data_IF_318280404475
#
_entry.id   IF_318280404475
#
_cell.length_a   1.000
_cell.length_b   1.000
_cell.length_c   1.000
_cell.angle_alpha   90.00
_cell.angle_beta   90.00
_cell.angle_gamma   90.00
#
_symmetry.space_group_name_H-M   'P 1'
#
loop_
_entity.id
_entity.type
_entity.pdbx_description
1 polymer ?
#
# COMPACT_ATOMS: atom_id res chain seq x y z
N UNK A 1 17.46 -21.32 -15.57
CA UNK A 1 17.07 -19.98 -14.23
C UNK A 1 17.76 -18.84 -14.80
N UNK A 2 16.80 -17.94 -15.28
CA UNK A 2 17.28 -16.95 -16.08
C UNK A 2 18.37 -15.53 -15.61
N UNK A 3 18.30 -16.30 -13.98
CA UNK A 3 19.43 -14.90 -13.69
C UNK A 3 20.59 -16.08 -12.82
N UNK A 4 22.28 -15.13 -13.02
CA UNK A 4 23.07 -15.58 -12.81
C UNK A 4 22.97 -16.21 -11.58
N UNK A 5 24.00 -17.64 -11.02
CA UNK A 5 24.12 -18.30 -9.94
C UNK A 5 24.83 -16.70 -9.02
N UNK A 6 25.22 -15.94 -9.40
CA UNK A 6 26.47 -15.04 -9.04
C UNK A 6 25.83 -14.04 -8.40
N UNK A 7 24.84 -13.60 -9.19
CA UNK A 7 23.76 -13.01 -8.66
C UNK A 7 22.65 -12.76 -7.36
N UNK A 8 22.30 -14.19 -7.72
CA UNK A 8 21.20 -14.87 -6.75
C UNK A 8 22.49 -14.85 -5.11
N UNK A 9 23.36 -14.99 -5.55
CA UNK A 9 24.56 -15.19 -4.12
C UNK A 9 24.61 -13.77 -3.44
N UNK A 10 24.93 -12.92 -4.33
CA UNK A 10 24.73 -11.60 -4.03
C UNK A 10 23.46 -10.42 -3.34
N UNK A 11 22.67 -11.41 -3.96
CA UNK A 11 21.11 -10.43 -3.61
C UNK A 11 20.99 -11.33 -2.69
N UNK A 12 21.27 -13.04 -1.88
CA UNK A 12 21.26 -13.48 -0.55
C UNK A 12 22.44 -13.12 0.64
N UNK A 13 22.89 -11.83 0.07
CA UNK A 13 24.32 -11.44 0.96
C UNK A 13 23.59 -9.95 1.73
N UNK A 14 22.33 -9.57 0.95
CA UNK A 14 21.52 -8.15 1.18
C UNK A 14 21.06 -8.11 2.66
N UNK A 15 20.54 -7.19 3.03
CA UNK A 15 19.35 -6.99 4.30
C UNK A 15 18.38 -8.34 4.39
N UNK A 16 17.91 -8.44 5.39
CA UNK A 16 16.83 -9.30 5.26
C UNK A 16 15.67 -9.43 4.50
N UNK A 17 15.54 -8.04 4.04
CA UNK A 17 14.32 -7.79 3.17
C UNK A 17 14.41 -8.09 1.75
N UNK A 18 16.10 -7.92 1.44
CA UNK A 18 16.35 -8.60 0.06
C UNK A 18 16.19 -10.16 0.00
N UNK A 19 16.78 -10.71 1.04
CA UNK A 19 17.22 -12.17 0.83
C UNK A 19 15.58 -13.16 1.16
N UNK A 20 14.37 -12.77 1.71
CA UNK A 20 13.82 -13.18 1.66
C UNK A 20 12.42 -13.28 0.49
N UNK A 21 12.45 -12.19 -0.02
CA UNK A 21 12.08 -11.54 -1.14
C UNK A 21 12.62 -13.02 -2.36
N UNK A 22 14.13 -12.78 -2.38
CA UNK A 22 14.51 -13.52 -3.55
C UNK A 22 14.51 -14.56 -3.55
N UNK A 23 14.41 -15.73 -1.63
CA UNK A 23 14.33 -16.34 -1.34
C UNK A 23 13.15 -16.66 -1.96
N UNK A 24 11.78 -15.75 -1.94
CA UNK A 24 10.74 -16.59 -2.65
C UNK A 24 10.25 -16.55 -3.81
N UNK A 25 10.83 -14.66 -4.38
CA UNK A 25 10.40 -15.02 -5.69
C UNK A 25 11.33 -15.65 -7.07
N UNK A 26 12.36 -15.66 -6.53
CA UNK A 26 13.56 -17.00 -7.19
C UNK A 26 13.25 -18.11 -6.98
N UNK A 27 12.30 -18.84 -6.21
CA UNK A 27 12.26 -20.08 -5.61
C UNK A 27 13.41 -20.87 -5.27
N UNK A 28 14.26 -20.42 -4.47
CA UNK A 28 15.74 -21.33 -4.41
C UNK A 28 15.36 -21.48 -3.09
N UNK A 29 14.49 -21.73 -2.12
CA UNK A 29 14.46 -21.96 -0.48
C UNK A 29 13.21 -22.26 -0.66
N UNK A 30 13.19 -23.46 0.76
CA UNK A 30 11.69 -23.91 1.26
C UNK A 30 10.85 -22.77 1.93
N UNK A 31 9.11 -22.86 2.21
CA UNK A 31 8.29 -21.54 2.61
C UNK A 31 9.32 -21.38 3.98
N UNK A 32 9.65 -22.74 5.09
CA UNK A 32 9.96 -22.46 6.10
C UNK A 32 10.68 -21.53 6.19
N UNK A 33 12.43 -21.28 5.75
CA UNK A 33 13.44 -20.59 5.66
C UNK A 33 13.12 -19.05 5.13
N UNK A 34 12.13 -19.17 3.89
CA UNK A 34 11.49 -17.91 3.40
C UNK A 34 11.22 -17.43 4.81
N UNK A 35 9.72 -18.09 5.73
CA UNK A 35 9.45 -17.06 6.96
C UNK A 35 10.48 -16.68 7.63
N UNK A 36 10.84 -17.62 8.28
CA UNK A 36 12.43 -17.38 9.26
C UNK A 36 13.22 -16.60 8.85
N UNK A 37 13.65 -16.24 7.56
CA UNK A 37 14.34 -14.87 7.47
C UNK A 37 13.83 -13.62 7.05
N UNK A 38 12.02 -13.95 6.61
CA UNK A 38 11.18 -12.59 6.85
C UNK A 38 11.07 -11.86 8.31
N UNK A 39 10.98 -13.12 9.28
CA UNK A 39 11.06 -12.36 10.70
C UNK A 39 11.98 -11.52 11.02
N UNK A 40 13.38 -11.68 10.55
CA UNK A 40 14.24 -11.01 11.04
C UNK A 40 14.13 -9.42 10.37
N UNK A 41 13.14 -9.24 9.49
CA UNK A 41 13.31 -7.29 9.51
C UNK A 41 12.56 -6.78 10.31
N UNK A 42 12.08 -7.09 11.60
CA UNK A 42 11.30 -6.72 12.89
C UNK A 42 12.66 -6.31 13.63
N UNK A 43 14.27 -7.31 13.22
CA UNK A 43 15.02 -7.18 14.49
C UNK A 43 16.54 -6.87 14.42
N UNK A 44 16.37 -7.12 12.83
CA UNK A 44 17.56 -6.53 11.91
C UNK A 44 17.40 -5.82 10.79
N UNK A 45 19.07 -5.50 10.57
CA UNK A 45 18.76 -4.41 8.85
C UNK A 45 17.53 -3.05 8.52
N UNK A 46 17.23 -3.38 7.18
CA UNK A 46 16.32 -1.30 7.22
C UNK A 46 14.72 -1.77 8.37
N UNK A 47 14.25 -2.90 7.88
CA UNK A 47 12.66 -2.80 8.66
C UNK A 47 13.27 -2.57 10.51
N UNK A 48 14.37 -2.91 10.94
CA UNK A 48 14.62 -2.51 12.50
C UNK A 48 15.17 -1.05 12.53
N UNK A 49 15.79 -0.42 11.75
CA UNK A 49 15.87 0.69 11.67
C UNK A 49 14.82 1.46 11.70
N UNK A 50 14.04 1.28 10.91
CA UNK A 50 12.93 2.04 10.45
C UNK A 50 11.83 1.71 11.34
N UNK A 51 11.47 0.92 12.20
CA UNK A 51 10.85 0.50 13.58
C UNK A 51 11.36 1.13 14.59
N UNK A 52 12.85 1.69 14.94
CA UNK A 52 13.66 2.11 15.86
C UNK A 52 13.42 3.57 16.01
N UNK A 53 12.82 4.80 14.29
CA UNK A 53 12.68 5.83 14.39
C UNK A 53 11.08 6.03 14.86
N UNK A 54 10.41 5.22 15.25
CA UNK A 54 9.08 5.58 15.15
C UNK A 54 9.27 6.28 17.02
N UNK A 55 8.57 7.41 16.82
CA UNK A 55 8.38 8.32 18.19
C UNK A 55 7.43 8.04 18.76
N UNK A 56 7.25 8.41 20.36
CA UNK A 56 6.96 7.96 21.17
C UNK A 56 5.19 8.04 21.02
N UNK A 57 4.61 8.94 20.34
CA UNK A 57 3.38 9.24 20.13
C UNK A 57 3.20 8.13 18.74
N UNK A 58 3.41 7.47 18.27
CA UNK A 58 3.64 6.51 17.21
C UNK A 58 3.61 6.91 16.12
N UNK A 59 4.33 7.95 15.48
CA UNK A 59 4.19 8.79 14.41
C UNK A 59 5.57 8.67 13.82
N UNK A 60 5.59 8.33 12.53
CA UNK A 60 7.41 8.84 12.07
C UNK A 60 7.51 10.31 11.37
N UNK A 61 8.35 11.11 11.80
CA UNK A 61 8.59 12.40 11.95
C UNK A 61 7.40 13.59 12.01
N UNK A 62 6.99 14.06 12.18
CA UNK A 62 5.82 14.92 12.37
C UNK A 62 4.80 15.44 11.16
N UNK A 63 4.28 14.29 10.58
CA UNK A 63 4.09 14.33 9.49
C UNK A 63 3.15 12.89 9.34
N UNK A 64 2.01 13.05 9.28
CA UNK A 64 1.23 11.84 8.24
C UNK A 64 1.74 11.34 6.82
N UNK A 65 1.44 12.32 6.28
CA UNK A 65 1.79 12.27 4.37
C UNK A 65 2.87 13.28 3.95
N UNK A 66 2.40 14.46 4.56
CA UNK A 66 3.83 15.58 3.61
C UNK A 66 4.78 15.15 4.45
N UNK A 67 6.07 15.94 3.85
CA UNK A 67 7.60 15.11 4.04
C UNK A 67 7.62 13.98 3.71
N UNK A 68 7.05 13.39 2.56
CA UNK A 68 6.97 12.50 1.90
C UNK A 68 7.89 10.84 2.49
N UNK A 69 9.41 10.98 2.16
CA UNK A 69 10.18 9.89 2.35
C UNK A 69 10.21 9.73 3.80
N UNK A 70 10.27 10.67 5.19
CA UNK A 70 10.12 10.09 6.21
C UNK A 70 8.78 9.95 6.82
N UNK A 71 7.52 10.77 6.42
CA UNK A 71 6.19 10.68 7.16
C UNK A 71 5.33 9.30 7.22
N UNK A 72 4.49 9.09 8.22
CA UNK A 72 4.09 7.90 9.00
C UNK A 72 3.68 7.10 7.27
N UNK A 73 3.18 8.09 7.01
CA UNK A 73 2.53 6.67 5.67
C UNK A 73 3.54 6.13 4.46
N UNK A 74 4.61 6.89 4.39
CA UNK A 74 5.49 6.25 3.17
C UNK A 74 6.74 5.44 4.26
N UNK A 75 6.55 5.57 5.35
CA UNK A 75 7.65 4.43 5.83
C UNK A 75 6.76 3.51 6.79
N UNK A 76 5.28 3.37 6.75
CA UNK A 76 4.61 2.21 6.58
C UNK A 76 4.56 1.67 5.78
N UNK A 77 4.61 2.64 4.08
CA UNK A 77 4.53 1.70 3.00
C UNK A 77 5.49 1.22 2.63
N UNK A 78 6.73 1.63 3.24
CA UNK A 78 8.03 1.01 2.87
C UNK A 78 8.24 -0.01 3.77
N UNK A 79 7.92 -0.25 5.15
CA UNK A 79 7.75 -1.59 6.06
C UNK A 79 6.55 -2.71 5.54
N UNK A 80 6.07 -2.02 4.83
CA UNK A 80 4.85 -3.21 3.96
C UNK A 80 5.85 -3.97 2.76
N UNK A 81 6.25 -2.77 1.73
CA UNK A 81 7.36 -3.32 0.70
C UNK A 81 8.62 -4.24 0.86
N UNK A 82 9.12 -3.89 2.33
CA UNK A 82 10.52 -4.80 2.71
C UNK A 82 9.88 -6.33 3.08
N UNK A 83 8.40 -6.49 3.36
CA UNK A 83 7.87 -7.45 3.81
C UNK A 83 7.63 -7.64 5.44
N UNK A 84 7.65 -6.48 6.00
CA UNK A 84 7.48 -6.89 7.76
C UNK A 84 5.68 -7.85 8.21
N UNK A 85 6.14 -8.32 8.73
CA UNK A 85 4.97 -9.52 9.31
C UNK A 85 3.88 -8.76 9.85
N UNK A 86 2.54 -8.87 9.45
CA UNK A 86 2.02 -8.46 10.15
C UNK A 86 1.62 -8.34 12.01
N UNK A 87 1.35 -7.71 12.63
CA UNK A 87 0.69 -7.70 14.11
C UNK A 87 1.92 -7.20 14.94
N UNK A 88 2.90 -6.36 14.52
CA UNK A 88 3.83 -5.90 15.40
C UNK A 88 3.13 -4.74 15.85
N UNK A 89 3.62 -4.74 17.20
CA UNK A 89 2.59 -3.55 18.33
C UNK A 89 3.47 -1.64 17.42
N UNK A 90 4.34 -1.62 17.16
CA UNK A 90 4.71 -0.37 16.34
C UNK A 90 3.74 0.32 15.16
N UNK A 91 3.62 -0.92 14.76
CA UNK A 91 3.12 -0.80 13.00
C UNK A 91 1.02 -0.82 13.42
N UNK A 92 1.20 -1.40 14.44
CA UNK A 92 -0.84 -1.36 14.78
C UNK A 92 -0.86 0.06 15.39
N UNK A 93 -0.25 0.43 16.27
CA UNK A 93 -0.16 1.92 17.00
C UNK A 93 -0.56 3.23 15.64
N UNK A 94 0.65 3.05 14.33
CA UNK A 94 0.16 3.98 13.33
C UNK A 94 -0.48 3.75 12.40
N UNK A 95 -1.28 2.36 12.31
CA UNK A 95 -2.40 2.25 11.63
C UNK A 95 -3.45 2.85 12.35
N UNK A 96 -3.32 2.79 13.33
CA UNK A 96 -4.88 3.49 14.02
C UNK A 96 -4.60 5.17 13.94
N UNK A 97 -3.16 5.72 14.51
CA UNK A 97 -3.45 7.17 14.15
C UNK A 97 -3.72 8.03 12.68
N UNK A 98 -3.18 6.66 11.78
CA UNK A 98 -3.58 7.03 10.34
C UNK A 98 -4.80 7.42 10.10
N UNK A 99 -6.09 6.12 10.71
CA UNK A 99 -7.38 6.09 10.40
C UNK A 99 -7.73 7.66 11.68
N UNK A 100 -7.15 7.63 12.38
CA UNK A 100 -8.10 8.57 13.82
C UNK A 100 -7.82 9.92 13.20
N UNK A 101 -6.59 10.21 12.39
CA UNK A 101 -6.01 11.29 12.20
C UNK A 101 -6.48 11.87 10.88
N UNK A 102 -7.02 11.13 9.94
CA UNK A 102 -7.14 11.14 8.63
C UNK A 102 -8.48 10.61 8.16
N UNK A 103 -9.37 10.06 8.78
CA UNK A 103 -10.88 9.46 8.27
C UNK A 103 -11.44 10.82 8.10
N UNK A 104 -12.03 10.88 7.10
CA UNK A 104 -13.24 12.16 6.60
C UNK A 104 -14.87 11.60 6.27
N UNK A 105 -15.30 12.52 5.96
CA UNK A 105 -16.75 12.01 6.67
C UNK A 105 -17.64 11.53 5.17
N UNK A 106 -16.65 11.86 4.01
CA UNK A 106 -17.13 10.91 2.69
C UNK A 106 -16.66 9.29 2.89
N UNK A 107 -16.22 9.04 3.57
CA UNK A 107 -15.27 7.78 3.84
C UNK A 107 -14.16 7.57 3.53
N UNK A 108 -13.11 8.36 3.03
CA UNK A 108 -12.07 8.36 2.56
C UNK A 108 -11.11 8.99 3.28
N UNK A 109 -9.77 9.10 2.94
CA UNK A 109 -8.78 9.64 3.84
C UNK A 109 -8.64 11.40 3.30
N UNK A 110 -8.26 12.35 4.40
CA UNK A 110 -7.91 13.59 3.93
C UNK A 110 -6.53 14.00 5.57
N UNK A 111 -5.56 14.28 4.83
CA UNK A 111 -4.27 14.97 5.97
C UNK A 111 -4.47 16.32 5.13
N UNK A 112 -4.83 16.79 5.04
CA UNK A 112 -4.84 18.06 4.19
C UNK A 112 -6.09 19.15 4.45
N UNK A 113 -5.45 19.86 5.22
CA UNK A 113 -6.71 21.25 5.90
C UNK A 113 -7.48 22.12 4.87
N UNK A 114 -6.73 21.99 4.03
CA UNK A 114 -7.79 22.75 2.63
C UNK A 114 -8.48 22.05 1.75
N UNK A 115 -8.53 20.45 1.82
CA UNK A 115 -9.34 20.08 1.25
C UNK A 115 -10.80 20.07 2.17
N UNK A 116 -12.08 19.66 1.79
CA UNK A 116 -13.25 19.74 2.58
C UNK A 116 -13.40 18.30 1.90
N UNK A 117 -12.54 17.16 1.14
CA UNK A 117 -12.86 15.90 0.75
C UNK A 117 -11.63 15.05 0.73
N UNK A 118 -11.97 13.77 1.05
CA UNK A 118 -11.05 12.85 0.64
C UNK A 118 -10.09 12.57 -0.77
N UNK A 119 -8.83 12.39 -0.35
CA UNK A 119 -7.91 12.34 -1.57
C UNK A 119 -7.86 10.86 -1.91
N UNK A 120 -8.99 10.67 -2.96
CA UNK A 120 -8.79 9.28 -3.57
C UNK A 120 -7.49 8.06 -3.77
N UNK A 121 -6.53 9.54 -3.86
CA UNK A 121 -4.79 8.16 -4.29
C UNK A 121 -4.57 7.86 -2.65
N UNK A 122 -4.61 8.89 -1.77
CA UNK A 122 -4.13 8.36 -0.28
C UNK A 122 -5.49 7.30 0.11
N UNK A 123 -6.54 7.68 0.47
CA UNK A 123 -7.87 6.79 0.50
C UNK A 123 -6.77 5.25 -0.04
N UNK A 124 -6.60 5.09 -0.95
CA UNK A 124 -5.90 3.57 -1.70
C UNK A 124 -4.56 3.20 -1.19
N UNK A 125 -3.60 4.40 -0.51
CA UNK A 125 -2.22 4.00 0.00
C UNK A 125 -2.89 3.24 1.43
N UNK A 126 -3.45 3.85 2.23
CA UNK A 126 -4.12 4.03 3.38
C UNK A 126 -4.78 2.55 3.78
N UNK A 127 -5.61 2.27 2.60
CA UNK A 127 -6.42 1.13 2.40
C UNK A 127 -4.84 -0.02 2.09
N UNK A 128 -3.76 0.45 1.43
CA UNK A 128 -3.21 -1.11 1.55
C UNK A 128 -1.96 -1.48 2.52
N UNK A 129 -2.14 -0.10 3.33
CA UNK A 129 -1.64 -0.07 4.51
C UNK A 129 -1.99 -1.38 5.51
N UNK A 130 -2.98 -0.76 5.80
CA UNK A 130 -3.98 -1.44 7.05
C UNK A 130 -4.70 -2.51 6.57
N UNK A 131 -4.45 -2.84 5.10
CA UNK A 131 -5.41 -4.39 4.95
C UNK A 131 -4.02 -4.91 4.60
N UNK A 132 -2.68 -4.44 4.62
CA UNK A 132 -1.27 -5.43 4.33
C UNK A 132 -1.29 -5.73 6.01
N UNK A 133 -1.39 -4.86 6.95
CA UNK A 133 -1.19 -5.67 8.49
C UNK A 133 -2.16 -5.43 9.08
N UNK A 134 -3.26 -6.03 8.88
CA UNK A 134 -4.10 -6.97 8.73
C UNK A 134 -4.61 -6.27 10.43
N UNK A 135 -4.81 -4.68 10.12
CA UNK A 135 -5.82 -3.77 10.86
C UNK A 135 -6.90 -4.00 11.26
N UNK A 136 -7.55 -4.38 12.17
CA UNK A 136 -9.34 -4.18 12.18
C UNK A 136 -10.00 -3.41 12.84
N UNK A 137 -10.67 -2.38 11.73
CA UNK A 137 -10.89 -1.26 12.32
C UNK A 137 -12.72 -1.30 11.31
N UNK A 138 -14.00 -0.80 11.52
CA UNK A 138 -15.20 -0.62 10.89
C UNK A 138 -14.55 0.49 9.81
N UNK A 139 -13.73 1.51 10.14
CA UNK A 139 -14.02 2.59 8.94
C UNK A 139 -12.68 1.80 7.99
N UNK A 140 -12.45 0.96 7.83
CA UNK A 140 -11.74 0.50 6.25
C UNK A 140 -12.61 0.13 5.22
N UNK A 141 -14.03 -0.65 5.87
CA UNK A 141 -15.19 -0.90 4.77
C UNK A 141 -16.03 0.51 4.18
N UNK A 142 -15.71 1.63 4.67
CA UNK A 142 -16.05 2.58 4.07
C UNK A 142 -14.78 3.20 3.48
N UNK A 143 -13.43 2.91 3.63
CA UNK A 143 -12.13 3.46 2.88
C UNK A 143 -12.64 2.57 1.44
N UNK A 144 -12.87 1.48 1.40
CA UNK A 144 -13.62 0.24 0.33
C UNK A 144 -14.82 0.97 -0.57
N UNK A 145 -15.79 1.25 0.10
CA UNK A 145 -16.94 1.85 -0.61
C UNK A 145 -16.55 3.12 -1.21
N UNK A 146 -15.70 3.83 -0.42
CA UNK A 146 -15.43 5.42 -1.14
C UNK A 146 -14.69 5.18 -2.27
N UNK A 147 -13.79 4.05 -2.15
CA UNK A 147 -12.79 3.77 -3.47
C UNK A 147 -13.40 3.14 -4.54
N UNK A 148 -14.68 2.39 -4.52
CA UNK A 148 -15.78 1.94 -5.30
C UNK A 148 -16.43 2.98 -5.75
N UNK A 149 -16.87 3.78 -5.13
CA UNK A 149 -17.45 4.90 -5.68
C UNK A 149 -16.82 6.03 -6.46
N UNK A 150 -15.63 6.39 -6.20
CA UNK A 150 -14.55 7.32 -6.55
C UNK A 150 -14.34 6.54 -8.55
N UNK A 151 -14.72 5.30 -8.44
CA UNK A 151 -14.16 4.61 -9.85
C UNK A 151 -14.61 5.73 -11.24
N UNK A 152 -14.19 6.10 -12.00
CA UNK A 152 -14.56 6.90 -13.51
C UNK A 152 -15.17 6.05 -14.21
N UNK A 153 -15.66 6.48 -15.67
CA UNK A 153 -16.28 5.81 -16.44
C UNK A 153 -15.04 5.23 -17.47
N UNK A 154 -13.78 6.23 -17.29
CA UNK A 154 -12.84 5.16 -17.69
C UNK A 154 -12.30 4.05 -17.31
N UNK A 155 -12.47 3.16 -16.32
CA UNK A 155 -12.43 2.35 -15.03
C UNK A 155 -11.36 2.42 -14.40
N UNK A 156 -10.75 3.67 -14.42
CA UNK A 156 -9.91 3.81 -13.50
C UNK A 156 -9.72 4.94 -12.53
N UNK A 157 -8.78 5.62 -11.83
CA UNK A 157 -9.65 6.43 -10.28
C UNK A 157 -8.49 8.36 -10.99
N UNK A 158 -8.80 9.18 -9.94
CA UNK A 158 -8.36 10.45 -10.27
C UNK A 158 -8.32 11.12 -8.72
N UNK A 159 -7.73 11.48 -8.47
CA UNK A 159 -7.12 12.44 -7.26
C UNK A 159 -8.30 13.98 -7.58
N UNK A 160 -7.99 14.34 -8.84
CA UNK A 160 -8.51 15.36 -9.27
C UNK A 160 -10.37 15.32 -9.77
N UNK A 161 -10.75 14.05 -9.62
CA UNK A 161 -12.43 14.01 -10.12
C UNK A 161 -12.81 14.94 -9.24
N UNK A 162 -12.94 15.62 -8.57
CA UNK A 162 -13.59 16.74 -7.55
C UNK A 162 -13.50 17.71 -8.28
N UNK A 163 -12.33 18.47 -9.15
CA UNK A 163 -11.77 19.25 -9.62
C UNK A 163 -12.36 19.25 -11.70
N UNK A 164 -13.69 18.06 -11.59
CA UNK A 164 -13.63 18.09 -12.71
C UNK A 164 -12.66 17.11 -13.55
N UNK A 165 -11.76 16.75 -13.32
CA UNK A 165 -11.00 15.65 -14.17
C UNK A 165 -11.89 14.62 -14.69
N UNK A 166 -11.77 14.27 -16.11
CA UNK A 166 -12.92 13.33 -16.90
C UNK A 166 -11.87 12.22 -17.44
N UNK A 167 -10.71 12.13 -16.94
CA UNK A 167 -9.93 10.69 -17.18
C UNK A 167 -9.42 10.58 -15.92
N UNK A 168 -8.70 8.99 -16.05
CA UNK A 168 -7.96 8.89 -14.95
C UNK A 168 -7.24 9.08 -15.07
N UNK A 169 -6.40 8.64 -13.99
CA UNK A 169 -4.69 9.04 -13.44
C UNK A 169 -3.94 7.95 -13.38
N UNK A 170 -2.92 7.32 -13.84
CA UNK A 170 -1.89 5.97 -13.78
C UNK A 170 -1.28 5.95 -12.08
N UNK A 171 -0.86 7.19 -11.50
CA UNK A 171 -0.85 6.46 -10.20
C UNK A 171 -1.95 7.18 -9.10
N UNK A 172 -3.06 7.08 -9.19
CA UNK A 172 -3.96 7.24 -8.27
C UNK A 172 -4.65 6.06 -8.60
N UNK A 173 -4.75 5.43 -9.68
CA UNK A 173 -5.10 3.76 -10.32
C UNK A 173 -4.20 3.04 -9.85
N UNK A 174 -3.46 3.31 -9.34
CA UNK A 174 -2.27 2.19 -8.93
C UNK A 174 -2.20 2.00 -7.21
N UNK A 175 -2.69 2.88 -6.80
CA UNK A 175 -2.46 3.13 -5.37
C UNK A 175 -4.03 2.11 -5.19
N UNK A 176 -5.02 2.84 -5.69
CA UNK A 176 -6.40 2.19 -5.60
C UNK A 176 -6.23 0.50 -5.79
N UNK A 177 -5.83 0.27 -7.21
CA UNK A 177 -5.40 -1.22 -7.38
C UNK A 177 -4.93 -1.87 -6.02
N UNK A 178 -3.77 -1.56 -5.92
CA UNK A 178 -2.92 -1.65 -5.01
C UNK A 178 -3.67 -2.40 -3.05
N UNK A 179 -4.19 -1.21 -3.15
CA UNK A 179 -5.44 -0.77 -1.76
C UNK A 179 -6.11 -2.20 -1.78
N UNK A 180 -7.13 -2.31 -3.09
CA UNK A 180 -8.33 -2.74 -3.53
C UNK A 180 -8.20 -4.08 -3.48
N UNK A 181 -7.11 -4.70 -4.13
CA UNK A 181 -6.31 -6.24 -4.16
C UNK A 181 -5.78 -6.43 -2.80
N UNK A 182 -5.20 -5.85 -2.15
CA UNK A 182 -4.48 -5.91 -0.39
C UNK A 182 -6.00 -6.46 0.23
N UNK A 183 -6.76 -5.60 0.43
CA UNK A 183 -8.33 -5.93 0.82
C UNK A 183 -8.91 -7.22 0.84
N UNK A 184 -8.99 -7.45 -0.46
CA UNK A 184 -9.91 -8.26 -1.30
C UNK A 184 -8.94 -10.20 -0.43
N UNK A 185 -7.66 -9.47 -0.92
CA UNK A 185 -7.07 -10.70 -0.26
C UNK A 185 -7.15 -11.48 0.95
N UNK A 186 -7.38 -10.33 1.56
CA UNK A 186 -7.24 -10.74 3.21
C UNK A 186 -8.16 -10.47 4.11
N UNK A 187 -9.27 -9.92 3.65
CA UNK A 187 -10.59 -9.79 4.20
C UNK A 187 -11.97 -10.48 3.45
N UNK A 188 -12.06 -10.51 2.09
CA UNK A 188 -13.05 -10.25 1.52
C UNK A 188 -12.47 -11.29 -0.24
N UNK A 189 -12.25 -12.30 -0.31
CA UNK A 189 -11.51 -13.25 -1.63
C UNK A 189 -12.33 -13.39 -2.53
N UNK A 190 -13.73 -13.44 -1.93
CA UNK A 190 -14.52 -13.79 -3.23
C UNK A 190 -15.50 -12.60 -3.88
N UNK A 191 -15.55 -11.22 -3.09
CA UNK A 191 -16.16 -10.43 -3.06
C UNK A 191 -16.36 -10.19 -4.49
N UNK A 192 -17.29 -10.02 -5.40
CA UNK A 192 -17.50 -10.04 -6.52
C UNK A 192 -17.84 -8.29 -7.43
N UNK A 193 -17.92 -7.74 -6.40
CA UNK A 193 -18.26 -5.97 -6.95
C UNK A 193 -16.62 -5.34 -6.92
N UNK A 194 -15.88 -6.12 -5.78
CA UNK A 194 -14.29 -5.60 -5.73
C UNK A 194 -13.54 -5.91 -6.99
N UNK A 195 -14.09 -7.68 -7.25
CA UNK A 195 -12.87 -7.88 -8.48
C UNK A 195 -13.18 -7.27 -9.70
N UNK A 196 -14.92 -7.10 -9.61
CA UNK A 196 -15.06 -6.42 -11.05
C UNK A 196 -14.69 -4.62 -11.17
N UNK A 197 -14.58 -4.08 -10.08
CA UNK A 197 -13.48 -2.69 -9.76
C UNK A 197 -12.33 -2.75 -9.96
N UNK A 198 -11.71 -3.94 -10.00
CA UNK A 198 -9.98 -4.25 -9.92
C UNK A 198 -10.09 -4.94 -11.73
N UNK A 199 -10.77 -5.48 -12.35
CA UNK A 199 -10.45 -5.62 -13.66
C UNK A 199 -10.63 -4.54 -14.31
N UNK A 200 -11.59 -4.00 -14.20
CA UNK A 200 -11.77 -2.69 -14.65
C UNK A 200 -10.94 -1.40 -14.84
N UNK A 201 -9.82 -1.31 -13.91
CA UNK A 201 -9.04 -0.56 -13.19
C UNK A 201 -7.84 -0.82 -13.81
N UNK A 202 -7.79 -2.38 -13.91
CA UNK A 202 -6.50 -3.01 -14.65
C UNK A 202 -6.14 -3.10 -16.43
N UNK A 203 -8.01 -2.91 -16.63
CA UNK A 203 -8.13 -2.84 -17.98
C UNK A 203 -8.01 -1.14 -18.34
N UNK A 204 -8.13 0.06 -17.97
CA UNK A 204 -7.50 1.17 -17.96
C UNK A 204 -6.26 1.03 -18.21
N UNK A 205 -5.23 0.58 -16.89
CA UNK A 205 -3.96 0.82 -17.12
C UNK A 205 -3.43 -0.08 -18.63
N UNK A 206 -4.11 -1.03 -19.10
CA UNK A 206 -3.40 -2.07 -20.31
C UNK A 206 -3.62 -1.05 -21.41
N UNK A 207 -5.17 -0.77 -21.53
CA UNK A 207 -5.30 0.12 -22.94
C UNK A 207 -4.46 0.85 -23.04
N UNK A 208 -4.12 1.34 -22.09
CA UNK A 208 -2.75 3.01 -22.12
C UNK A 208 -1.51 2.08 -22.41
N UNK A 209 -1.06 0.81 -22.52
CA UNK A 209 0.10 0.03 -22.28
C UNK A 209 1.33 0.42 -21.76
N UNK A 210 0.27 0.86 -20.33
CA UNK A 210 1.56 1.31 -19.20
C UNK A 210 2.13 2.52 -19.47
N UNK A 211 2.20 3.45 -20.49
CA UNK A 211 3.07 4.76 -20.68
C UNK A 211 1.97 5.70 -21.39
N UNK A 212 1.14 5.33 -22.15
CA UNK A 212 0.22 6.38 -23.23
C UNK A 212 -0.36 7.11 -22.05
N UNK A 213 -0.57 8.26 -22.38
CA UNK A 213 -1.71 9.17 -21.53
C UNK A 213 -3.15 9.36 -22.88
N UNK A 214 -3.69 8.76 -22.08
CA UNK A 214 -5.46 9.32 -22.78
C UNK A 214 -5.25 11.09 -23.28
N UNK A 215 -5.08 11.28 -24.65
CA UNK A 215 -5.20 12.45 -24.82
C UNK A 215 -3.51 13.27 -25.81
N UNK A 216 -3.00 13.38 -26.51
CA UNK A 216 -3.91 12.75 -28.39
C UNK A 216 -3.52 12.05 -28.75
#
# INVERSE_FOLDING_TARGET
>A
MLVKNEIIKWLLNGDPSLRWQTMHYLNVSSRSKILAERKKISSQGWGAKLLSYQQHDGKWADSLYSRKWISTTYTMLLLKNLGLIPGHKPVLKACKILLDEGFYEDGGINYFSQYKHSETCVTGIILSILSYFHFEDPRIKSLVSHLLQQQMEDGGWNCRSYKGATHSSFHTTINVLEGLKEYQRNYEPDNKRISKSISKGIEFLLVHKFFRSHRT
#
